data_IF_150198223059
#
_entry.id   IF_150198223059
#
_cell.length_a   1.000
_cell.length_b   1.000
_cell.length_c   1.000
_cell.angle_alpha   90.00
_cell.angle_beta   90.00
_cell.angle_gamma   90.00
#
_symmetry.space_group_name_H-M   'P 1'
#
loop_
_entity.id
_entity.type
_entity.pdbx_description
1 polymer ?
#
# COMPACT_ATOMS: atom_id res chain seq x y z
N UNK A 1 -22.38 -57.03 47.62
CA UNK A 1 -21.12 -57.36 46.87
C UNK A 1 -21.24 -56.97 45.43
N UNK A 2 -20.12 -56.31 45.24
CA UNK A 2 -19.93 -55.89 43.35
C UNK A 2 -20.17 -54.09 43.53
N UNK A 3 -19.55 -53.14 43.88
CA UNK A 3 -19.16 -52.14 43.00
C UNK A 3 -18.47 -51.97 42.17
N UNK A 4 -19.12 -51.21 41.10
CA UNK A 4 -18.87 -50.89 39.46
C UNK A 4 -18.40 -49.44 39.63
N UNK A 5 -17.56 -49.50 39.16
CA UNK A 5 -16.89 -48.20 39.28
C UNK A 5 -16.89 -47.34 37.81
N UNK A 6 -17.59 -45.95 37.93
CA UNK A 6 -17.90 -45.29 36.67
C UNK A 6 -16.73 -44.04 36.39
N UNK A 7 -15.49 -44.75 35.78
CA UNK A 7 -14.43 -43.98 35.31
C UNK A 7 -15.39 -42.63 34.43
N UNK A 8 -14.76 -41.90 34.79
CA UNK A 8 -14.35 -40.10 34.07
C UNK A 8 -14.32 -39.98 32.89
N UNK A 9 -15.03 -39.66 32.36
CA UNK A 9 -14.84 -39.15 30.94
C UNK A 9 -15.24 -37.55 30.82
N UNK A 10 -14.56 -36.78 31.16
CA UNK A 10 -14.50 -35.22 31.45
C UNK A 10 -12.93 -34.88 31.02
N UNK A 11 -12.64 -34.77 29.73
CA UNK A 11 -11.83 -33.89 29.30
C UNK A 11 -12.05 -33.41 27.49
N UNK A 12 -13.27 -32.08 28.14
CA UNK A 12 -13.92 -31.66 26.91
C UNK A 12 -12.54 -30.58 27.14
N UNK A 13 -12.16 -30.89 25.67
CA UNK A 13 -11.17 -30.06 24.84
C UNK A 13 -11.65 -28.53 24.87
N UNK A 14 -11.06 -27.85 25.69
CA UNK A 14 -11.22 -25.93 25.42
C UNK A 14 -10.87 -25.76 23.83
N UNK A 15 -12.02 -25.14 23.13
CA UNK A 15 -11.12 -24.77 21.72
C UNK A 15 -10.07 -23.60 22.21
N UNK A 16 -8.87 -23.59 21.40
CA UNK A 16 -7.94 -22.82 21.54
C UNK A 16 -8.35 -21.40 20.98
N UNK A 17 -9.09 -20.34 22.00
CA UNK A 17 -9.70 -19.06 21.95
C UNK A 17 -8.16 -18.14 20.93
N UNK A 18 -7.24 -17.99 20.25
CA UNK A 18 -7.01 -17.36 19.28
C UNK A 18 -7.36 -16.78 18.92
N UNK A 19 -8.41 -15.72 19.31
CA UNK A 19 -8.96 -14.78 18.79
C UNK A 19 -7.70 -13.59 18.41
N UNK A 20 -6.98 -13.98 17.04
CA UNK A 20 -6.57 -12.95 16.68
C UNK A 20 -7.32 -11.86 16.76
N UNK A 21 -6.90 -10.68 17.55
CA UNK A 21 -8.09 -8.96 17.02
C UNK A 21 -7.76 -9.06 15.46
N UNK A 22 -8.65 -8.90 14.77
CA UNK A 22 -9.26 -9.03 13.43
C UNK A 22 -8.14 -7.24 13.44
N UNK A 23 -7.60 -6.98 12.66
CA UNK A 23 -6.81 -6.04 11.97
C UNK A 23 -7.74 -5.06 11.31
N UNK A 24 -7.95 -4.22 11.15
CA UNK A 24 -8.34 -2.64 10.18
C UNK A 24 -7.42 -2.09 9.81
N UNK A 25 -7.62 -2.12 8.50
CA UNK A 25 -6.72 -1.42 7.37
C UNK A 25 -7.35 -0.01 7.35
N UNK A 26 -6.31 0.70 6.57
CA UNK A 26 -6.62 2.11 6.10
C UNK A 26 -5.95 2.01 4.32
N UNK A 27 -6.34 2.30 3.43
CA UNK A 27 -5.70 2.55 2.03
C UNK A 27 -6.16 3.78 1.47
N UNK A 28 -5.01 4.63 1.12
CA UNK A 28 -5.13 6.07 0.33
C UNK A 28 -4.63 5.58 -1.17
N UNK A 29 -5.57 5.91 -1.78
CA UNK A 29 -5.16 6.36 -3.61
C UNK A 29 -5.90 4.93 -4.08
N UNK A 30 -7.10 4.51 -3.22
CA UNK A 30 -7.55 3.05 -3.80
C UNK A 30 -8.60 2.93 -5.03
N UNK A 31 -8.10 4.45 -5.56
CA UNK A 31 -9.20 4.44 -7.31
C UNK A 31 -7.64 4.31 -8.44
N UNK A 32 -6.25 4.62 -7.74
CA UNK A 32 -5.17 3.94 -9.14
C UNK A 32 -4.70 2.66 -9.32
N UNK A 33 -3.80 2.38 -9.81
CA UNK A 33 -3.54 0.77 -10.35
C UNK A 33 -2.85 -0.11 -8.67
N UNK A 34 -2.25 0.53 -8.44
CA UNK A 34 -1.30 -0.32 -7.43
C UNK A 34 -2.74 -0.23 -5.99
N UNK A 35 -2.88 0.92 -6.01
CA UNK A 35 -4.29 1.09 -4.82
C UNK A 35 -5.25 0.40 -4.82
N UNK A 36 -6.23 0.28 -6.03
CA UNK A 36 -7.32 -0.80 -6.27
C UNK A 36 -6.77 -2.09 -6.13
N UNK A 37 -5.55 -2.64 -7.25
CA UNK A 37 -5.22 -4.13 -6.59
C UNK A 37 -5.09 -4.68 -5.27
N UNK A 38 -4.45 -3.08 -4.35
CA UNK A 38 -4.40 -3.33 -3.10
C UNK A 38 -5.45 -4.05 -2.20
N UNK A 39 -6.55 -3.20 -2.29
CA UNK A 39 -7.89 -2.51 -2.18
C UNK A 39 -8.55 -4.56 -2.25
N UNK A 40 -8.29 -4.97 -3.59
CA UNK A 40 -8.87 -5.77 -3.60
C UNK A 40 -8.42 -7.32 -2.78
N UNK A 41 -7.19 -7.45 -3.31
CA UNK A 41 -6.27 -8.04 -1.93
C UNK A 41 -6.97 -8.25 -0.56
N UNK A 42 -6.77 -7.09 0.51
CA UNK A 42 -7.02 -6.54 1.45
C UNK A 42 -8.70 -6.82 1.86
N UNK A 43 -9.38 -7.10 1.03
CA UNK A 43 -11.57 -7.21 1.04
C UNK A 43 -11.02 -8.94 1.31
N UNK A 44 -10.04 -9.51 0.25
CA UNK A 44 -10.28 -11.05 0.20
C UNK A 44 -9.57 -11.40 1.55
N UNK A 45 -8.69 -10.95 2.36
CA UNK A 45 -8.29 -10.93 3.40
C UNK A 45 -9.03 -11.25 4.85
N UNK A 46 -8.58 -12.60 4.99
CA UNK A 46 -9.77 -13.01 6.03
C UNK A 46 -9.06 -12.21 7.73
N UNK A 47 -8.04 -11.78 7.47
CA UNK A 47 -6.95 -10.82 9.05
C UNK A 47 -7.74 -9.33 9.44
N UNK A 48 -8.72 -8.51 7.83
CA UNK A 48 -8.88 -7.90 8.33
C UNK A 48 -10.66 -7.90 8.40
N UNK A 49 -11.22 -6.92 9.77
CA UNK A 49 -12.72 -7.20 9.68
C UNK A 49 -13.51 -5.46 8.70
N UNK A 50 -12.13 -5.06 8.98
CA UNK A 50 -12.73 -3.87 8.05
C UNK A 50 -11.53 -3.25 7.00
N UNK A 51 -11.73 -2.77 6.09
CA UNK A 51 -10.71 -1.25 5.03
C UNK A 51 -11.37 -0.10 4.80
N UNK A 52 -11.21 0.53 5.29
CA UNK A 52 -11.29 2.02 5.36
C UNK A 52 -10.81 2.49 3.73
N UNK A 53 -10.99 3.13 3.41
CA UNK A 53 -10.42 3.65 2.44
C UNK A 53 -10.84 5.30 2.55
N UNK A 54 -9.66 6.70 1.99
CA UNK A 54 -9.64 7.38 2.06
C UNK A 54 -9.14 8.56 0.55
N UNK A 55 -10.27 9.12 0.15
CA UNK A 55 -9.64 9.77 -1.11
C UNK A 55 -10.95 10.60 -1.80
N UNK A 56 -10.17 11.19 -3.07
CA UNK A 56 -11.41 12.61 -3.52
C UNK A 56 -12.71 11.93 -4.08
N UNK A 57 -12.52 9.85 -4.50
CA UNK A 57 -13.32 9.92 -5.20
C UNK A 57 -13.56 8.30 -4.82
N UNK A 58 -14.91 7.53 -4.74
CA UNK A 58 -15.07 6.48 -3.86
C UNK A 58 -14.48 5.40 -5.27
N UNK A 59 -13.66 4.15 -4.46
CA UNK A 59 -13.92 3.04 -5.70
C UNK A 59 -14.94 2.68 -5.88
N UNK A 60 -14.56 1.87 -7.29
CA UNK A 60 -16.04 1.11 -7.77
C UNK A 60 -16.24 0.07 -7.27
N UNK A 61 -16.18 -0.61 -5.86
CA UNK A 61 -16.51 -1.57 -5.36
C UNK A 61 -17.38 -1.46 -4.58
N UNK A 62 -17.90 -2.69 -4.22
CA UNK A 62 -18.85 -2.51 -2.70
C UNK A 62 -18.36 -3.87 -1.94
N UNK A 63 -18.56 -3.84 -0.84
CA UNK A 63 -18.03 -4.89 -0.14
C UNK A 63 -18.52 -4.27 1.66
N UNK A 64 -18.58 -5.71 2.35
CA UNK A 64 -19.35 -5.45 3.66
C UNK A 64 -18.26 -4.88 4.45
N UNK A 65 -17.29 -5.29 4.16
CA UNK A 65 -15.60 -4.88 4.82
C UNK A 65 -15.34 -3.52 4.47
N UNK A 66 -15.54 -2.76 3.56
CA UNK A 66 -15.53 -1.28 2.86
C UNK A 66 -15.98 -0.34 3.25
N UNK A 67 -15.26 0.70 4.48
CA UNK A 67 -15.69 1.40 4.66
C UNK A 67 -14.96 3.01 4.04
N UNK A 68 -15.87 4.35 3.05
CA UNK A 68 -15.41 5.08 2.45
C UNK A 68 -15.55 6.30 3.19
N UNK A 69 -14.30 7.30 3.24
CA UNK A 69 -14.28 8.17 3.19
C UNK A 69 -13.74 9.42 2.17
N UNK A 70 -14.51 9.95 1.78
CA UNK A 70 -14.73 11.36 1.01
C UNK A 70 -14.12 12.52 1.52
N UNK A 71 -12.69 12.47 1.02
CA UNK A 71 -12.29 13.80 1.57
C UNK A 71 -11.97 14.70 0.23
N UNK A 72 -12.16 16.26 0.46
CA UNK A 72 -11.46 16.76 -0.61
C UNK A 72 -10.02 17.34 -0.89
N UNK A 73 -9.51 17.62 0.88
CA UNK A 73 -8.27 17.94 1.61
C UNK A 73 -7.66 16.44 2.27
N UNK A 74 -7.10 15.99 1.55
CA UNK A 74 -6.24 15.17 2.26
C UNK A 74 -5.30 15.43 3.89
N UNK A 75 -4.73 16.40 3.62
CA UNK A 75 -3.68 17.25 4.40
C UNK A 75 -4.34 16.77 5.85
N UNK A 76 -5.55 17.61 6.23
CA UNK A 76 -6.28 17.58 7.02
C UNK A 76 -7.53 16.81 7.73
N UNK A 77 -7.14 15.74 6.78
CA UNK A 77 -8.14 14.22 7.18
C UNK A 77 -7.62 13.56 8.41
N UNK A 78 -8.24 12.79 9.18
CA UNK A 78 -8.44 12.65 10.67
C UNK A 78 -8.77 10.98 10.10
N UNK A 79 -7.65 10.34 10.54
CA UNK A 79 -7.29 8.61 10.64
C UNK A 79 -8.72 8.20 11.25
N UNK A 80 -9.85 7.12 11.17
CA UNK A 80 -10.12 6.33 12.13
C UNK A 80 -8.93 5.56 12.61
N UNK A 81 -9.07 4.59 13.90
CA UNK A 81 -8.29 3.98 14.64
C UNK A 81 -8.01 2.48 13.62
N UNK A 82 -6.88 2.49 13.16
CA UNK A 82 -6.41 1.47 12.41
C UNK A 82 -5.66 0.78 12.97
N UNK A 83 -4.94 -0.55 12.24
CA UNK A 83 -3.35 -1.28 12.18
C UNK A 83 -2.53 -0.83 11.29
N UNK A 84 -2.58 -0.98 10.45
CA UNK A 84 -2.51 -1.16 9.10
C UNK A 84 -2.56 -0.06 8.43
N UNK A 85 -1.50 0.57 7.33
CA UNK A 85 -2.02 1.64 6.19
C UNK A 85 -1.33 1.60 5.12
N UNK A 86 -1.86 1.51 4.11
CA UNK A 86 -1.23 1.32 3.03
C UNK A 86 -1.65 2.84 1.89
N UNK A 87 -0.48 3.16 1.62
CA UNK A 87 -0.42 4.22 0.89
C UNK A 87 -0.20 3.86 -0.86
N UNK A 88 -0.77 3.97 -1.72
CA UNK A 88 -0.51 4.12 -3.31
C UNK A 88 -0.71 5.65 -3.70
N UNK A 89 -1.00 6.51 -3.00
CA UNK A 89 -0.96 8.15 -3.78
C UNK A 89 -0.09 8.53 -4.68
N UNK A 90 -0.47 8.78 -5.78
CA UNK A 90 0.68 9.18 -6.59
C UNK A 90 0.17 10.21 -7.96
N UNK A 91 0.74 10.62 -8.95
CA UNK A 91 0.13 11.47 -9.97
C UNK A 91 1.25 11.87 -10.58
N UNK A 92 1.35 12.18 -11.98
CA UNK A 92 2.66 12.71 -12.36
C UNK A 92 2.66 14.29 -12.66
N UNK A 93 3.89 14.94 -12.73
CA UNK A 93 4.18 16.54 -12.99
C UNK A 93 2.98 16.86 -14.10
N UNK A 94 2.66 16.22 -15.13
CA UNK A 94 1.72 16.57 -16.31
C UNK A 94 0.15 16.57 -15.52
N UNK A 95 -0.32 15.55 -14.94
CA UNK A 95 -1.32 15.29 -14.24
C UNK A 95 -1.43 16.55 -13.43
N UNK A 96 -0.80 16.76 -12.35
CA UNK A 96 -0.35 17.72 -11.59
C UNK A 96 -1.09 19.18 -11.78
N UNK A 97 -0.32 19.03 -12.71
CA UNK A 97 -0.09 20.66 -13.61
C UNK A 97 1.24 21.32 -12.68
N UNK A 98 1.33 21.17 -11.51
CA UNK A 98 2.57 22.15 -11.25
C UNK A 98 3.28 21.02 -10.43
N UNK A 99 4.90 22.26 -9.84
CA UNK A 99 5.47 21.43 -9.15
C UNK A 99 5.06 21.12 -7.23
N UNK A 100 4.14 22.67 -7.33
CA UNK A 100 3.49 22.20 -5.68
C UNK A 100 2.14 21.79 -5.59
N UNK A 101 1.46 21.34 -6.79
CA UNK A 101 0.30 20.26 -6.79
C UNK A 101 0.81 19.00 -7.05
N UNK A 102 2.18 18.90 -7.20
CA UNK A 102 2.87 17.31 -7.49
C UNK A 102 3.54 17.12 -5.77
N UNK A 103 3.92 18.00 -5.19
CA UNK A 103 4.30 17.70 -3.94
C UNK A 103 3.48 17.62 -3.24
N UNK A 104 1.95 18.14 -2.66
CA UNK A 104 1.11 18.40 -2.44
C UNK A 104 -0.02 16.91 -2.41
N UNK A 105 0.33 16.38 -3.20
CA UNK A 105 -0.06 14.89 -3.61
C UNK A 105 1.00 13.70 -3.28
N UNK A 106 2.06 13.74 -3.85
CA UNK A 106 3.26 12.99 -3.65
C UNK A 106 4.05 12.95 -2.78
N UNK A 107 3.99 14.33 -1.78
CA UNK A 107 4.85 14.19 -0.41
C UNK A 107 3.68 14.74 0.60
N UNK A 108 3.17 15.88 0.74
CA UNK A 108 2.28 16.62 2.26
C UNK A 108 1.05 15.60 2.20
N UNK A 109 0.46 15.15 1.38
CA UNK A 109 -0.77 14.03 1.79
C UNK A 109 -0.74 13.06 2.27
N UNK A 110 0.61 12.04 1.64
CA UNK A 110 1.08 10.77 1.72
C UNK A 110 1.10 11.12 3.48
N UNK A 111 2.38 12.11 4.25
CA UNK A 111 3.25 11.98 4.97
C UNK A 111 1.58 12.53 6.34
N UNK A 112 0.96 13.14 5.77
CA UNK A 112 -0.28 13.69 6.92
C UNK A 112 -1.08 12.75 6.85
N UNK A 113 -1.29 11.88 5.86
CA UNK A 113 -2.49 10.47 5.98
C UNK A 113 -1.69 9.28 7.32
N UNK A 114 -0.56 9.17 7.21
CA UNK A 114 0.13 8.30 7.79
C UNK A 114 0.53 9.10 8.96
N UNK A 115 0.98 10.30 9.32
CA UNK A 115 0.90 11.05 10.55
C UNK A 115 -0.11 10.49 11.38
N UNK A 116 -1.54 10.97 10.62
CA UNK A 116 -3.18 11.04 11.58
C UNK A 116 -2.82 9.50 11.66
N UNK A 117 -3.21 8.24 10.79
CA UNK A 117 -2.98 7.15 11.67
C UNK A 117 -2.36 6.48 12.09
N UNK A 118 -1.08 7.37 12.52
CA UNK A 118 -0.34 6.82 13.36
C UNK A 118 -0.28 7.37 14.89
N UNK A 119 -1.02 8.54 14.90
CA UNK A 119 -1.38 9.22 16.09
C UNK A 119 -2.85 8.32 16.58
N UNK A 120 -3.44 7.60 15.62
CA UNK A 120 -4.31 7.02 16.14
C UNK A 120 -4.21 5.16 16.28
N UNK A 121 -3.10 5.13 16.60
CA UNK A 121 -2.16 3.70 16.97
C UNK A 121 -1.71 2.65 15.93
N UNK A 122 -2.07 3.51 14.44
CA UNK A 122 -1.38 2.41 13.69
C UNK A 122 -0.03 1.86 14.10
N UNK A 123 0.31 0.98 13.67
CA UNK A 123 1.77 0.82 14.25
C UNK A 123 2.53 0.01 12.71
N UNK A 124 2.04 -0.46 11.59
CA UNK A 124 2.56 -0.79 10.32
C UNK A 124 1.99 0.50 9.22
N UNK A 125 3.24 0.56 8.14
CA UNK A 125 2.78 1.35 6.88
C UNK A 125 3.32 0.65 5.60
N UNK A 126 3.09 0.80 4.46
CA UNK A 126 3.20 0.20 3.32
C UNK A 126 3.05 1.43 2.16
N UNK A 127 4.12 2.05 1.88
CA UNK A 127 3.61 3.42 1.07
C UNK A 127 4.52 2.94 -0.26
N UNK A 128 3.49 3.66 -0.86
CA UNK A 128 4.33 3.40 -3.39
C UNK A 128 5.22 4.64 -3.11
N UNK A 129 6.55 4.60 -2.89
CA UNK A 129 7.86 5.43 -3.73
C UNK A 129 7.69 5.44 -5.17
N UNK A 130 9.30 5.70 -5.59
CA UNK A 130 9.69 5.65 -6.89
C UNK A 130 10.68 5.24 -6.86
N UNK A 131 11.75 4.34 -7.93
CA UNK A 131 12.95 3.91 -7.82
C UNK A 131 13.68 5.58 -8.18
N UNK A 132 14.98 5.34 -7.70
CA UNK A 132 15.82 6.64 -7.60
C UNK A 132 15.13 7.95 -6.70
N UNK A 133 14.18 7.30 -5.44
CA UNK A 133 14.05 8.55 -4.36
C UNK A 133 15.20 8.77 -3.64
N UNK A 134 15.04 10.22 -3.97
CA UNK A 134 16.62 10.24 -2.42
C UNK A 134 16.09 12.02 -2.47
N UNK A 135 16.40 12.48 -1.16
CA UNK A 135 16.18 13.59 -0.87
C UNK A 135 16.95 15.14 -1.19
N UNK A 136 18.16 14.03 -1.77
CA UNK A 136 19.58 14.76 -2.65
C UNK A 136 19.27 15.49 -4.00
N UNK A 137 18.13 14.53 -4.59
CA UNK A 137 18.51 14.53 -5.95
C UNK A 137 18.47 15.65 -6.53
N UNK A 138 18.70 16.13 -7.71
CA UNK A 138 18.83 17.16 -8.48
C UNK A 138 17.21 17.44 -9.10
N UNK A 139 17.07 15.93 -9.42
CA UNK A 139 15.20 15.88 -10.22
C UNK A 139 14.46 15.85 -8.98
N UNK A 140 13.96 16.82 -9.22
CA UNK A 140 12.48 17.56 -8.55
C UNK A 140 12.00 16.31 -8.08
N UNK A 141 11.22 15.29 -9.27
CA UNK A 141 10.30 13.83 -8.59
C UNK A 141 11.17 13.13 -7.94
N UNK A 142 12.21 12.83 -7.71
CA UNK A 142 12.95 12.01 -7.04
C UNK A 142 13.12 12.63 -5.82
N UNK A 143 13.50 13.96 -5.66
CA UNK A 143 13.30 14.30 -4.19
C UNK A 143 12.29 14.89 -3.98
N UNK A 144 10.94 14.75 -4.10
CA UNK A 144 9.70 14.97 -3.01
C UNK A 144 9.49 13.52 -3.04
N UNK A 145 9.88 12.13 -3.42
CA UNK A 145 9.86 11.40 -3.16
C UNK A 145 10.77 11.24 -2.21
N UNK A 146 11.88 11.23 -2.30
CA UNK A 146 13.08 11.19 -0.92
C UNK A 146 12.64 11.77 0.35
N UNK A 147 12.23 12.86 0.35
CA UNK A 147 11.93 14.27 1.61
C UNK A 147 10.43 13.11 2.33
N UNK A 148 9.56 12.62 1.31
CA UNK A 148 8.72 11.96 1.68
C UNK A 148 8.85 10.88 1.95
N UNK A 149 10.09 9.90 1.93
CA UNK A 149 10.25 8.85 2.54
C UNK A 149 11.09 8.85 3.60
N UNK A 150 11.67 10.15 3.96
CA UNK A 150 12.31 10.50 5.41
C UNK A 150 11.14 10.46 6.36
N UNK A 151 10.32 11.54 5.83
CA UNK A 151 9.18 12.23 6.51
C UNK A 151 8.21 11.11 7.08
N UNK A 152 7.98 9.89 6.62
CA UNK A 152 7.48 8.57 6.86
C UNK A 152 8.28 8.20 7.62
N UNK A 153 9.39 7.61 7.66
CA UNK A 153 10.60 7.34 8.45
C UNK A 153 10.33 7.55 9.73
N UNK A 154 10.56 8.91 9.44
CA UNK A 154 10.28 9.42 11.05
C UNK A 154 9.54 9.32 12.28
N UNK A 155 8.10 8.89 11.44
CA UNK A 155 6.89 9.11 12.11
C UNK A 155 6.97 8.08 13.37
N UNK A 156 7.78 6.99 13.41
CA UNK A 156 7.81 6.32 14.19
C UNK A 156 6.81 4.99 13.84
N UNK A 157 6.77 4.38 13.32
CA UNK A 157 6.06 3.53 12.84
C UNK A 157 6.98 1.98 13.15
N UNK A 158 6.34 1.20 13.73
CA UNK A 158 6.75 -0.67 13.97
C UNK A 158 7.67 -1.00 12.34
N UNK A 159 7.06 -1.21 11.81
CA UNK A 159 7.19 -1.63 10.30
C UNK A 159 6.96 -0.70 9.19
N UNK A 160 7.46 -0.80 8.39
CA UNK A 160 7.50 0.04 7.57
C UNK A 160 8.33 -0.22 6.09
N UNK A 161 7.51 -0.69 4.91
CA UNK A 161 7.21 -0.63 3.82
C UNK A 161 7.62 0.25 2.61
N UNK A 162 8.38 0.60 1.90
CA UNK A 162 8.85 1.17 1.06
C UNK A 162 8.74 0.41 -0.15
N UNK A 163 7.96 0.71 -0.99
CA UNK A 163 7.98 -0.14 -2.63
C UNK A 163 8.85 1.56 -3.53
N UNK A 164 9.53 0.49 -4.27
CA UNK A 164 10.44 1.73 -5.32
C UNK A 164 10.18 1.09 -6.36
N UNK A 165 8.80 0.78 -7.20
CA UNK A 165 8.50 0.49 -8.44
C UNK A 165 9.64 1.61 -9.62
N UNK A 166 9.96 1.05 -10.93
CA UNK A 166 11.54 1.47 -11.53
C UNK A 166 9.72 1.94 -12.72
N UNK A 167 8.82 1.13 -13.59
CA UNK A 167 8.17 1.52 -14.32
C UNK A 167 7.09 0.83 -14.11
N UNK A 168 5.80 0.75 -13.89
CA UNK A 168 4.22 0.24 -13.81
C UNK A 168 3.87 0.09 -14.70
N UNK A 169 3.81 -1.69 -15.41
CA UNK A 169 2.77 -1.69 -16.22
C UNK A 169 1.47 -1.96 -16.02
N UNK A 170 0.50 -1.35 -16.45
CA UNK A 170 -0.84 -1.63 -16.71
C UNK A 170 -1.51 -0.86 -17.63
N UNK A 171 -2.56 -1.42 -17.67
CA UNK A 171 -3.51 -0.39 -18.51
C UNK A 171 -4.12 0.62 -17.82
N UNK A 172 -3.75 2.03 -18.19
CA UNK A 172 -4.05 2.87 -17.74
C UNK A 172 -5.43 3.31 -18.69
N UNK A 173 -5.73 2.68 -19.33
CA UNK A 173 -7.11 3.24 -20.47
C UNK A 173 -8.07 2.27 -19.46
N UNK A 174 -8.48 1.59 -18.70
CA UNK A 174 -9.40 1.01 -17.73
C UNK A 174 -9.61 1.51 -16.89
N UNK A 175 -8.63 2.42 -16.07
CA UNK A 175 -9.11 3.48 -15.46
C UNK A 175 -9.81 4.86 -15.71
N UNK A 176 -9.62 5.28 -17.33
CA UNK A 176 -10.16 6.56 -18.07
C UNK A 176 -8.91 7.44 -17.97
N UNK A 177 -7.41 6.82 -17.58
CA UNK A 177 -6.16 8.05 -18.00
C UNK A 177 -5.85 7.56 -19.02
N UNK A 178 -5.50 8.69 -19.66
CA UNK A 178 -4.98 9.05 -21.23
C UNK A 178 -3.53 8.23 -21.03
N UNK A 179 -3.63 7.47 -22.28
CA UNK A 179 -2.57 6.48 -22.85
C UNK A 179 -1.47 7.28 -23.77
N UNK A 180 -0.39 6.94 -23.13
CA UNK A 180 0.76 7.65 -23.43
C UNK A 180 1.48 6.71 -24.85
N UNK A 181 1.42 7.34 -26.33
CA UNK A 181 1.50 6.55 -27.06
C UNK A 181 3.24 6.17 -26.90
N UNK A 182 4.08 6.82 -26.62
CA UNK A 182 5.44 6.86 -25.87
C UNK A 182 5.64 5.39 -25.55
N UNK A 183 4.45 5.52 -24.38
CA UNK A 183 5.06 4.57 -23.37
C UNK A 183 4.34 2.94 -23.91
N UNK A 184 3.43 3.09 -25.10
CA UNK A 184 3.30 1.39 -25.72
C UNK A 184 4.51 1.25 -26.00
N UNK A 185 5.24 1.93 -27.22
CA UNK A 185 6.39 2.43 -27.69
C UNK A 185 7.78 1.59 -27.18
N UNK A 186 7.61 2.13 -25.63
CA UNK A 186 9.18 1.73 -24.89
C UNK A 186 8.62 0.68 -24.86
N UNK A 187 7.24 0.00 -24.31
CA UNK A 187 7.15 -1.62 -23.22
C UNK A 187 6.95 -2.62 -24.44
N UNK A 188 7.13 -1.78 -25.82
CA UNK A 188 7.26 -2.88 -26.83
C UNK A 188 8.92 -3.09 -26.79
N UNK A 189 9.72 -2.26 -27.05
CA UNK A 189 11.16 -2.18 -27.27
C UNK A 189 11.58 -3.05 -26.25
N UNK A 190 11.11 -3.02 -24.65
CA UNK A 190 11.67 -3.26 -23.36
C UNK A 190 11.52 -4.76 -23.49
N UNK A 191 10.20 -5.14 -24.23
CA UNK A 191 10.19 -6.74 -24.07
C UNK A 191 11.32 -7.64 -25.03
N UNK A 192 11.88 -7.16 -26.23
CA UNK A 192 12.79 -7.65 -26.14
C UNK A 192 14.13 -7.88 -25.85
N UNK A 193 14.17 -6.33 -25.03
CA UNK A 193 15.60 -5.76 -24.37
C UNK A 193 15.86 -6.69 -22.81
N UNK A 194 14.18 -7.45 -22.37
CA UNK A 194 14.10 -7.70 -20.95
C UNK A 194 15.40 -8.43 -20.43
N UNK A 195 15.72 -9.75 -21.60
CA UNK A 195 17.01 -10.64 -20.12
C UNK A 195 18.36 -9.30 -20.59
N UNK A 196 18.62 -8.56 -21.13
CA UNK A 196 19.54 -7.62 -20.73
C UNK A 196 19.29 -6.45 -19.81
N UNK A 197 17.62 -6.22 -19.33
CA UNK A 197 17.83 -5.37 -17.99
C UNK A 197 17.92 -5.98 -16.52
N UNK A 198 18.61 -5.44 -15.83
CA UNK A 198 18.96 -5.94 -14.44
C UNK A 198 17.34 -5.82 -13.80
N UNK A 199 17.11 -6.68 -12.87
CA UNK A 199 15.50 -7.00 -12.29
C UNK A 199 15.21 -5.74 -11.89
N UNK A 200 15.85 -5.31 -11.13
CA UNK A 200 15.37 -3.58 -10.54
C UNK A 200 15.19 -2.50 -11.31
N UNK A 201 15.58 -3.17 -12.94
CA UNK A 201 14.75 -1.71 -13.61
C UNK A 201 13.62 -2.53 -14.64
N UNK A 202 13.39 -3.33 -14.23
CA UNK A 202 12.60 -3.74 -15.28
C UNK A 202 11.09 -3.73 -14.86
N UNK A 203 10.00 -3.23 -15.79
CA UNK A 203 8.83 -2.91 -15.69
C UNK A 203 8.16 -4.01 -14.65
N UNK A 204 7.20 -3.38 -13.54
CA UNK A 204 6.60 -4.65 -12.57
C UNK A 204 4.72 -4.30 -12.73
N UNK A 205 4.40 -4.94 -12.23
CA UNK A 205 3.09 -5.06 -12.71
C UNK A 205 2.53 -4.50 -11.66
N UNK A 206 1.23 -3.88 -11.19
CA UNK A 206 0.37 -3.17 -10.39
C UNK A 206 -0.15 -4.03 -9.26
N UNK A 207 -0.14 -5.09 -9.60
CA UNK A 207 -0.94 -6.67 -8.92
C UNK A 207 0.92 -6.80 -8.11
N UNK A 208 1.57 -7.09 -9.02
CA UNK A 208 2.90 -7.72 -8.17
C UNK A 208 3.19 -6.63 -7.13
N UNK A 209 3.08 -5.26 -7.05
CA UNK A 209 3.32 -4.29 -6.12
C UNK A 209 2.50 -4.24 -5.18
N UNK A 210 1.33 -4.43 -5.05
CA UNK A 210 0.46 -4.62 -4.53
C UNK A 210 0.17 -5.89 -3.56
N UNK A 211 0.45 -6.86 -4.02
CA UNK A 211 1.02 -8.43 -3.42
C UNK A 211 1.98 -7.89 -2.61
N UNK A 212 3.40 -7.99 -3.23
CA UNK A 212 4.50 -7.65 -2.36
C UNK A 212 4.98 -6.67 -1.10
N UNK A 213 3.51 -5.89 -1.55
CA UNK A 213 3.80 -4.79 -0.19
C UNK A 213 2.79 -5.32 0.99
N UNK A 214 1.92 -5.93 0.87
CA UNK A 214 0.70 -6.38 1.04
C UNK A 214 1.74 -7.55 2.35
N UNK A 215 1.80 -8.45 1.28
CA UNK A 215 2.88 -9.83 2.04
C UNK A 215 4.00 -8.97 2.69
N UNK A 216 4.54 -8.18 2.28
CA UNK A 216 5.81 -7.81 3.21
C UNK A 216 5.59 -6.81 4.53
N UNK A 217 4.35 -6.61 4.87
CA UNK A 217 3.98 -5.52 5.78
C UNK A 217 3.49 -6.56 6.52
N UNK A 218 2.80 -7.76 6.29
CA UNK A 218 2.29 -8.74 7.15
C UNK A 218 3.41 -9.89 7.67
N UNK A 219 4.37 -10.28 7.24
CA UNK A 219 5.38 -10.77 7.56
C UNK A 219 6.53 -10.85 7.80
N UNK A 220 6.79 -9.88 7.51
CA UNK A 220 8.28 -8.99 7.74
C UNK A 220 8.52 -8.48 9.58
N UNK A 221 9.46 -8.17 10.05
CA UNK A 221 9.65 -8.13 11.48
C UNK A 221 9.29 -6.68 11.38
N UNK A 222 9.66 -6.37 13.07
CA UNK A 222 9.90 -4.36 13.11
C UNK A 222 11.08 -3.83 12.21
N UNK A 223 11.02 -2.83 11.45
CA UNK A 223 11.72 -1.90 10.77
C UNK A 223 11.56 -1.61 9.37
N UNK A 224 12.29 -0.81 8.78
CA UNK A 224 12.45 -0.71 7.68
C UNK A 224 12.45 -1.68 6.39
N UNK A 225 11.86 -1.79 5.37
CA UNK A 225 11.96 -2.73 4.14
C UNK A 225 12.03 -1.45 3.17
N UNK A 226 12.83 -2.22 2.19
CA UNK A 226 12.60 -1.45 0.40
C UNK A 226 12.63 -2.34 -0.22
N UNK A 227 11.23 -2.27 -1.26
CA UNK A 227 11.29 -3.24 -1.95
C UNK A 227 11.96 -2.33 -3.33
N UNK A 228 12.75 -2.98 -4.40
CA UNK A 228 13.07 -2.42 -5.55
C UNK A 228 12.10 -4.00 -6.46
N UNK A 229 12.10 -3.39 -7.84
CA UNK A 229 11.04 -4.26 -8.77
C UNK A 229 11.66 -5.27 -9.10
N UNK A 230 12.60 -6.19 -8.82
CA UNK A 230 12.95 -7.07 -8.77
C UNK A 230 12.42 -8.30 -7.47
N UNK A 231 12.33 -6.98 -6.36
CA UNK A 231 11.58 -8.03 -5.14
C UNK A 231 10.32 -7.75 -5.24
N UNK A 232 9.64 -7.52 -5.99
CA UNK A 232 7.90 -7.29 -6.49
C UNK A 232 7.86 -7.80 -7.78
N UNK A 233 8.59 -9.23 -8.38
CA UNK A 233 8.31 -9.61 -9.39
C UNK A 233 7.49 -11.57 -9.39
#
# INVERSE_FOLDING_TARGET
MTSTSSAQFSSLQQPASGISKEGVALVAGATGLVGQAMLMLLLADARYSAIHVVGRRAPDVQHPKLVVHISATLTSWKSPAVNDVFIALGTTLKIAGSKAAFKAIDGDAVVAIASSAKAQGASRLAVVSAMGADPRSGVFYNRVKGEMEEAVNQLGFKSIVIARPSLLAGDRGALKQPARVAEKLALMAFKWLKPLIPAHYRAVSAHSVAMAMVHTLQTAGDGKHVLLSGDMQ
#
